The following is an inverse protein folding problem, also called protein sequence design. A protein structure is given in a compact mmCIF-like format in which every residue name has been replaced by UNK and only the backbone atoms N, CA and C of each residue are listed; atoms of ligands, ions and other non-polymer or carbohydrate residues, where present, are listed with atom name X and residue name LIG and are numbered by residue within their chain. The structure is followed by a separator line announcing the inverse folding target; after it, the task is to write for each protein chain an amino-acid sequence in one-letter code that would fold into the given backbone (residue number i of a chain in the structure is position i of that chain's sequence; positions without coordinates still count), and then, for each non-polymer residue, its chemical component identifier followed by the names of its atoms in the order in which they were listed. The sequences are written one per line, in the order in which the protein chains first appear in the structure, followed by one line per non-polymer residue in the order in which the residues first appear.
data_IF_237691491921
#
_entry.id   IF_237691491921
#
_cell.length_a   1.000
_cell.length_b   1.000
_cell.length_c   1.000
_cell.angle_alpha   90.00
_cell.angle_beta   90.00
_cell.angle_gamma   90.00
#
_symmetry.space_group_name_H-M   'P 1'
#
loop_
_entity.id
_entity.type
_entity.pdbx_description
1 polymer ?
#
# COMPACT_ATOMS: atom_id res chain seq x y z
N UNK A 1 8.35 -19.07 9.31
CA UNK A 1 7.59 -18.67 8.11
C UNK A 1 7.79 -18.29 7.10
N UNK A 2 7.37 -18.86 5.49
CA UNK A 2 7.92 -18.82 4.69
C UNK A 2 7.63 -17.15 3.98
N UNK A 3 8.83 -16.64 4.34
CA UNK A 3 8.60 -14.84 3.86
C UNK A 3 9.10 -15.08 2.40
N UNK A 4 8.68 -15.71 1.29
CA UNK A 4 8.62 -15.32 0.07
C UNK A 4 7.92 -14.24 -0.08
N UNK A 5 8.88 -13.46 -0.65
CA UNK A 5 8.49 -11.77 -1.04
C UNK A 5 8.53 -12.49 -2.60
N UNK A 6 7.47 -11.50 -3.46
CA UNK A 6 7.17 -11.35 -4.95
C UNK A 6 7.46 -9.85 -4.95
N UNK A 7 8.61 -9.36 -5.87
CA UNK A 7 9.15 -8.23 -6.79
C UNK A 7 7.71 -8.02 -7.56
N UNK A 8 6.97 -6.48 -7.73
CA UNK A 8 6.32 -6.07 -8.65
C UNK A 8 7.06 -5.29 -9.69
N UNK A 9 7.19 -6.01 -11.01
CA UNK A 9 7.94 -4.43 -12.04
C UNK A 9 6.28 -3.93 -12.12
N UNK A 10 6.88 -2.56 -12.50
CA UNK A 10 5.17 -1.62 -12.89
C UNK A 10 6.03 0.05 -13.64
N UNK A 11 5.42 0.31 -14.53
CA UNK A 11 5.81 1.14 -15.81
C UNK A 11 5.13 1.93 -14.94
N UNK A 12 5.74 3.26 -14.43
CA UNK A 12 4.91 4.63 -13.98
C UNK A 12 5.44 5.62 -15.15
N UNK A 13 4.52 6.40 -15.02
CA UNK A 13 5.01 7.89 -15.45
C UNK A 13 6.18 8.66 -15.01
N UNK A 14 7.11 9.12 -15.41
CA UNK A 14 8.21 9.85 -14.89
C UNK A 14 8.07 10.66 -13.77
N UNK A 15 6.86 11.63 -13.89
CA UNK A 15 6.45 13.00 -13.29
C UNK A 15 6.12 12.09 -11.93
N UNK A 16 5.33 10.97 -12.17
CA UNK A 16 4.78 10.30 -10.69
C UNK A 16 6.53 9.65 -9.78
N UNK A 17 6.79 9.30 -10.64
CA UNK A 17 8.70 8.98 -10.09
C UNK A 17 9.22 10.08 -9.28
N UNK A 18 9.36 11.15 -9.89
CA UNK A 18 10.36 11.98 -9.22
C UNK A 18 9.29 12.54 -8.06
N UNK A 19 8.09 12.77 -8.27
CA UNK A 19 7.02 13.62 -6.76
C UNK A 19 7.28 12.63 -6.19
N UNK A 20 7.30 10.88 -6.07
CA UNK A 20 7.57 10.09 -4.63
C UNK A 20 8.43 10.26 -3.87
N UNK A 21 9.84 10.18 -5.16
CA UNK A 21 11.38 9.90 -4.85
C UNK A 21 11.62 11.52 -4.07
N UNK A 22 10.85 12.59 -4.40
CA UNK A 22 11.03 14.06 -3.35
C UNK A 22 10.02 13.65 -1.98
N UNK A 23 9.48 13.45 -2.10
CA UNK A 23 8.50 12.88 -1.28
C UNK A 23 8.99 11.95 0.17
N UNK A 24 9.88 11.49 -0.29
CA UNK A 24 10.65 10.19 0.36
C UNK A 24 11.73 10.38 0.81
N UNK A 25 12.36 11.62 0.13
CA UNK A 25 13.87 12.56 0.73
C UNK A 25 13.02 13.33 1.81
N UNK A 26 12.24 13.70 2.06
CA UNK A 26 11.43 14.57 3.05
C UNK A 26 11.35 13.79 4.21
N UNK A 27 11.16 12.77 3.75
CA UNK A 27 10.54 11.99 5.12
C UNK A 27 11.38 10.53 5.21
N UNK A 28 12.04 10.10 6.28
CA UNK A 28 13.41 9.57 5.87
C UNK A 28 12.63 8.13 6.73
N UNK A 29 11.64 8.01 7.47
CA UNK A 29 10.83 6.82 7.99
C UNK A 29 9.80 6.23 6.85
N UNK A 30 9.73 6.69 5.93
CA UNK A 30 8.95 5.85 4.86
C UNK A 30 10.10 5.40 3.68
N UNK A 31 9.46 4.54 3.28
CA UNK A 31 9.83 3.64 1.94
C UNK A 31 9.30 3.65 0.73
N UNK A 32 9.24 3.55 -0.55
CA UNK A 32 8.44 2.80 -1.30
C UNK A 32 6.97 2.10 -1.44
N UNK A 33 7.55 0.99 -0.52
CA UNK A 33 6.55 0.00 -0.43
C UNK A 33 5.56 0.23 0.88
N UNK A 34 5.80 0.88 1.72
CA UNK A 34 4.70 1.99 2.83
C UNK A 34 4.19 2.79 2.17
N UNK A 35 4.79 3.42 1.26
CA UNK A 35 3.77 4.62 0.27
C UNK A 35 2.61 3.37 -0.75
N UNK A 36 3.33 2.70 -0.95
CA UNK A 36 2.23 2.09 -1.84
C UNK A 36 1.23 0.89 -0.99
N UNK A 37 1.54 0.67 0.22
CA UNK A 37 0.69 -0.25 1.20
C UNK A 37 -0.69 0.66 1.80
N UNK A 38 0.13 1.83 2.20
CA UNK A 38 -0.54 2.44 2.81
C UNK A 38 -1.74 3.62 1.38
N UNK A 39 -1.07 3.57 0.49
CA UNK A 39 -2.46 4.62 -0.76
C UNK A 39 -3.23 3.27 -0.90
N UNK A 40 -2.83 1.89 -0.69
CA UNK A 40 -3.42 0.58 -1.79
C UNK A 40 -4.82 0.24 -0.13
N UNK A 41 -4.52 0.29 1.14
CA UNK A 41 -5.16 0.10 2.06
C UNK A 41 -6.41 1.14 2.18
N UNK A 42 -5.84 2.68 2.29
CA UNK A 42 -6.45 3.68 2.09
C UNK A 42 -7.38 3.72 1.04
N UNK A 43 -7.36 3.12 -0.17
CA UNK A 43 -8.50 3.10 -1.37
C UNK A 43 -9.35 1.73 -1.26
N UNK A 44 -8.86 0.72 -0.74
CA UNK A 44 -9.51 -0.42 -0.11
C UNK A 44 -10.36 -0.21 0.60
N UNK A 45 -10.09 1.06 1.94
CA UNK A 45 -10.89 1.06 2.58
C UNK A 45 -11.96 2.21 2.43
N UNK A 46 -12.03 3.30 1.52
CA UNK A 46 -13.10 4.37 0.92
C UNK A 46 -13.70 3.75 0.02
N UNK A 47 -13.54 2.67 -1.06
CA UNK A 47 -14.01 1.60 -2.23
C UNK A 47 -14.89 1.09 -0.84
N UNK A 48 -14.27 -0.12 -0.43
CA UNK A 48 -15.79 -0.88 0.42
C UNK A 48 -16.54 -0.88 1.09
N UNK A 49 -16.83 0.66 1.47
CA UNK A 49 -18.03 0.93 1.70
C UNK A 49 -19.20 1.40 0.77
N UNK A 50 -18.76 1.15 -0.77
CA UNK A 50 -19.96 1.59 -1.73
C UNK A 50 -21.16 -0.24 -2.04
N UNK A 51 -20.29 -0.84 -1.57
CA UNK A 51 -20.39 -2.36 -2.58
C UNK A 51 -21.16 -3.30 -1.83
N UNK A 52 -21.90 -4.28 -2.06
CA UNK A 52 -22.37 -5.43 -1.13
C UNK A 52 -21.90 -5.98 -0.08
N UNK A 53 -22.60 -6.19 0.72
CA UNK A 53 -21.70 -6.98 2.61
C UNK A 53 -20.64 -7.42 2.13
N UNK A 54 -20.80 -9.07 0.90
CA UNK A 54 -19.81 -9.69 0.62
C UNK A 54 -18.47 -9.17 0.00
N UNK A 55 -18.57 -7.70 -0.71
CA UNK A 55 -17.66 -6.95 -1.68
C UNK A 55 -16.78 -6.58 -0.09
N UNK A 56 -17.84 -6.00 0.57
CA UNK A 56 -17.35 -5.01 1.98
C UNK A 56 -16.24 -5.78 2.81
N UNK A 57 -16.43 -6.89 3.18
CA UNK A 57 -15.56 -8.21 3.92
C UNK A 57 -13.95 -8.25 2.82
N UNK A 58 -14.49 -8.57 1.75
CA UNK A 58 -13.21 -8.75 0.66
C UNK A 58 -12.28 -6.96 1.14
N UNK A 59 -13.01 -5.95 0.76
CA UNK A 59 -11.88 -4.80 1.04
C UNK A 59 -11.46 -4.72 2.06
N UNK A 60 -11.95 -5.23 3.24
CA UNK A 60 -11.51 -4.60 4.57
C UNK A 60 -10.94 -5.67 5.00
N UNK A 61 -10.58 -6.95 4.47
CA UNK A 61 -10.00 -8.41 4.86
C UNK A 61 -8.25 -7.64 3.73
N UNK A 62 -8.39 -7.51 2.35
CA UNK A 62 -7.60 -7.06 1.97
C UNK A 62 -6.89 -5.84 2.17
N UNK A 63 -7.29 -4.42 3.02
CA UNK A 63 -6.86 -3.13 3.42
C UNK A 63 -6.08 -4.02 4.41
N UNK A 64 -6.62 -4.79 5.71
CA UNK A 64 -5.94 -5.03 6.70
C UNK A 64 -4.65 -5.78 6.22
N UNK A 65 -4.71 -7.19 5.09
CA UNK A 65 -3.10 -7.66 4.67
C UNK A 65 -2.68 -6.14 4.71
N UNK A 66 -2.40 -5.09 3.83
CA UNK A 66 -1.68 -3.91 3.58
C UNK A 66 -1.44 -2.96 4.71
N UNK A 67 -2.42 -2.54 5.80
CA UNK A 67 -1.96 -1.93 6.93
C UNK A 67 -0.94 -3.02 8.03
N UNK A 68 -0.97 -4.26 7.95
CA UNK A 68 -0.16 -5.11 9.02
C UNK A 68 1.01 -4.64 8.59
N UNK A 69 0.76 -5.12 6.85
CA UNK A 69 2.61 -5.10 6.19
C UNK A 69 3.34 -3.70 6.56
N UNK A 70 2.43 -2.56 6.51
CA UNK A 70 2.79 -1.30 6.88
C UNK A 70 3.68 -0.70 8.10
N UNK A 71 2.46 -1.58 9.40
CA UNK A 71 3.34 -1.91 10.89
C UNK A 71 4.31 -2.51 11.17
N UNK A 72 4.25 -4.22 10.34
CA UNK A 72 5.56 -4.90 10.59
C UNK A 72 6.77 -5.14 10.01
N UNK A 73 7.01 -3.73 9.56
CA UNK A 73 8.64 -3.03 8.76
C UNK A 73 9.07 -2.38 9.81
N UNK A 74 8.26 -2.62 10.86
CA UNK A 74 9.38 -1.89 11.97
C UNK A 74 10.47 -2.50 12.28
N UNK A 75 11.83 -1.56 12.07
CA UNK A 75 13.10 -2.29 12.47
C UNK A 75 13.23 -2.74 13.42
#
# INVERSE_FOLDING_TARGET
MNTTTVSILAEIPEELHETLKSYLEAHPDWDQDRVFSAALSLFLLQNGSSETVSASRSYRSTARVYLNALFQHSF
#
